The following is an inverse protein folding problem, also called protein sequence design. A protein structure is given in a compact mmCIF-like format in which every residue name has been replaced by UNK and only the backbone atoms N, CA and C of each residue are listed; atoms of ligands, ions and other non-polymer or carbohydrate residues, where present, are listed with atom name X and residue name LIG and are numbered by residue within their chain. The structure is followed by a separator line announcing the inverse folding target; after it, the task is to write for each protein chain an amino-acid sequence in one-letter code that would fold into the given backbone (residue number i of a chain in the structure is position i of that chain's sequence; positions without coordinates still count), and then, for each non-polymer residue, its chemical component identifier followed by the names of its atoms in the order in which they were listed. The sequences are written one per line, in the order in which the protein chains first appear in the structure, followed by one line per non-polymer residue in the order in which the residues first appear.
data_IF_449624640665
#
_entry.id   IF_449624640665
#
_cell.length_a   1.000
_cell.length_b   1.000
_cell.length_c   1.000
_cell.angle_alpha   90.00
_cell.angle_beta   90.00
_cell.angle_gamma   90.00
#
_symmetry.space_group_name_H-M   'P 1'
#
loop_
_entity.id
_entity.type
_entity.pdbx_description
1 polymer ?
#
# COMPACT_ATOMS: atom_id res chain seq x y z
N UNK A 1 -22.85 -44.61 -16.44
CA UNK A 1 -22.05 -44.60 -15.10
C UNK A 1 -20.95 -43.40 -14.76
N UNK A 2 -19.78 -43.39 -15.62
CA UNK A 2 -18.78 -42.66 -15.84
C UNK A 2 -18.97 -41.42 -15.61
N UNK A 3 -20.06 -40.65 -16.59
CA UNK A 3 -20.43 -39.71 -16.74
C UNK A 3 -21.23 -38.86 -15.35
N UNK A 4 -21.86 -39.69 -14.24
CA UNK A 4 -22.57 -39.30 -12.95
C UNK A 4 -21.22 -38.99 -12.07
N UNK A 5 -20.00 -39.64 -12.28
CA UNK A 5 -18.73 -39.47 -11.21
C UNK A 5 -18.42 -37.63 -11.24
N UNK A 6 -18.27 -37.33 -12.90
CA UNK A 6 -17.75 -36.06 -13.09
C UNK A 6 -18.27 -35.32 -12.12
N UNK A 7 -19.71 -35.07 -12.34
CA UNK A 7 -20.80 -34.08 -11.78
C UNK A 7 -20.67 -33.69 -10.61
N UNK A 8 -20.42 -35.06 -10.21
CA UNK A 8 -20.33 -35.41 -8.12
C UNK A 8 -18.68 -34.61 -7.83
N UNK A 9 -17.61 -35.31 -8.46
CA UNK A 9 -16.84 -34.37 -8.45
C UNK A 9 -16.24 -32.78 -8.28
N UNK A 10 -16.90 -32.62 -9.48
CA UNK A 10 -16.90 -31.08 -10.05
C UNK A 10 -17.66 -30.22 -9.04
N UNK A 11 -19.18 -30.60 -8.71
CA UNK A 11 -19.65 -30.14 -7.44
C UNK A 11 -18.95 -29.98 -5.84
N UNK A 12 -18.41 -31.22 -5.79
CA UNK A 12 -17.81 -31.31 -4.26
C UNK A 12 -16.20 -29.85 -4.42
N UNK A 13 -15.69 -29.60 -5.95
CA UNK A 13 -14.88 -29.06 -5.65
C UNK A 13 -15.07 -27.59 -5.89
N UNK A 14 -16.23 -27.50 -6.28
CA UNK A 14 -17.43 -25.88 -5.76
C UNK A 14 -17.70 -25.91 -4.99
N UNK A 15 -18.17 -27.10 -4.23
CA UNK A 15 -18.85 -26.61 -2.71
C UNK A 15 -17.29 -25.99 -1.81
N UNK A 16 -15.99 -27.12 -2.13
CA UNK A 16 -14.83 -26.01 -1.26
C UNK A 16 -14.48 -25.45 -1.30
N UNK A 17 -14.90 -24.28 -2.56
CA UNK A 17 -14.39 -22.95 -2.93
C UNK A 17 -15.31 -22.07 -2.14
N UNK A 18 -16.38 -22.42 -1.72
CA UNK A 18 -17.31 -21.65 -0.85
C UNK A 18 -16.96 -21.52 0.76
N UNK A 19 -16.08 -23.11 1.22
CA UNK A 19 -16.43 -22.97 2.65
C UNK A 19 -15.48 -21.46 3.20
N UNK A 20 -14.40 -21.21 2.20
CA UNK A 20 -13.34 -20.14 2.91
C UNK A 20 -13.82 -18.77 3.34
N UNK A 21 -15.31 -18.55 2.77
CA UNK A 21 -15.78 -17.09 3.52
C UNK A 21 -16.95 -17.32 4.87
N UNK A 22 -17.11 -18.39 5.37
CA UNK A 22 -18.12 -18.87 6.26
C UNK A 22 -16.72 -18.87 7.90
N UNK A 23 -16.01 -18.42 8.39
CA UNK A 23 -15.00 -18.48 8.99
C UNK A 23 -15.21 -17.04 9.53
N UNK A 24 -14.66 -16.63 8.42
CA UNK A 24 -14.69 -14.48 8.81
C UNK A 24 -16.06 -14.14 9.34
N UNK A 25 -17.02 -14.61 9.33
CA UNK A 25 -18.33 -13.87 9.36
C UNK A 25 -18.37 -14.18 11.13
N UNK A 26 -17.86 -14.85 11.74
CA UNK A 26 -18.09 -15.20 13.16
C UNK A 26 -16.94 -14.69 14.00
N UNK A 27 -15.95 -13.80 13.61
CA UNK A 27 -14.95 -13.12 13.99
C UNK A 27 -15.10 -11.62 14.04
N UNK A 28 -16.55 -11.13 13.82
CA UNK A 28 -16.37 -9.84 13.73
C UNK A 28 -16.67 -8.80 14.83
N UNK A 29 -16.20 -7.76 14.80
CA UNK A 29 -16.37 -6.89 15.91
C UNK A 29 -16.98 -5.43 15.46
N UNK A 30 -18.26 -4.98 16.02
CA UNK A 30 -18.44 -3.48 16.10
C UNK A 30 -18.00 -2.91 16.84
N UNK A 31 -17.90 -1.58 16.44
CA UNK A 31 -16.93 -0.38 17.46
C UNK A 31 -18.38 0.34 18.06
N UNK A 32 -18.21 -0.05 19.18
CA UNK A 32 -19.43 1.02 20.39
C UNK A 32 -19.64 2.74 19.77
N UNK A 33 -18.71 2.89 18.71
CA UNK A 33 -18.92 4.53 18.75
C UNK A 33 -18.34 5.70 19.69
N UNK A 34 -17.74 5.02 20.82
CA UNK A 34 -17.19 6.05 21.69
C UNK A 34 -15.81 5.78 21.23
N UNK A 35 -15.15 7.15 20.53
CA UNK A 35 -14.06 7.64 20.25
C UNK A 35 -13.28 8.03 21.35
N UNK A 36 -12.20 6.96 21.81
CA UNK A 36 -11.55 7.52 22.95
C UNK A 36 -10.08 7.47 21.91
N UNK A 37 -8.78 8.09 22.09
CA UNK A 37 -7.34 8.43 22.29
C UNK A 37 -6.30 8.01 23.00
N UNK A 38 -5.72 6.99 22.67
CA UNK A 38 -4.47 6.44 23.65
C UNK A 38 -3.08 6.45 22.61
N UNK A 39 -2.11 6.87 23.49
CA UNK A 39 -0.96 6.96 23.23
C UNK A 39 -0.52 5.19 23.35
N UNK A 40 0.22 4.41 22.82
CA UNK A 40 1.00 3.82 22.75
C UNK A 40 2.58 4.33 23.14
N UNK A 41 3.31 3.56 23.84
CA UNK A 41 4.75 3.34 24.22
C UNK A 41 4.76 2.00 23.56
N UNK A 42 6.64 2.77 22.81
CA UNK A 42 7.39 1.59 22.07
C UNK A 42 8.87 1.45 23.21
N UNK A 43 9.20 0.51 23.67
CA UNK A 43 10.69 0.01 23.97
C UNK A 43 11.52 0.13 23.03
N UNK A 44 11.52 0.30 21.63
CA UNK A 44 12.32 -0.44 20.51
C UNK A 44 11.91 0.92 19.78
N UNK A 45 13.50 1.14 18.94
CA UNK A 45 13.01 2.12 17.82
C UNK A 45 12.95 1.61 16.53
N UNK A 46 12.15 2.10 15.88
CA UNK A 46 11.72 1.62 14.50
C UNK A 46 11.75 2.42 13.40
N UNK A 47 12.34 2.41 12.18
CA UNK A 47 12.37 3.11 11.00
C UNK A 47 11.36 2.48 9.68
N UNK A 48 10.74 1.79 10.03
CA UNK A 48 9.80 0.60 9.09
C UNK A 48 8.29 0.51 9.52
N UNK A 49 7.46 0.72 8.82
CA UNK A 49 6.38 0.72 9.48
C UNK A 49 5.06 -0.32 8.33
N UNK A 50 4.54 -0.88 8.75
CA UNK A 50 3.39 -2.31 8.61
C UNK A 50 1.91 -1.91 8.79
N UNK A 51 1.11 -1.82 7.82
CA UNK A 51 -0.37 -1.71 8.50
C UNK A 51 -1.17 -2.68 7.84
N UNK A 52 -2.40 -2.83 8.32
CA UNK A 52 -2.97 -3.79 8.18
C UNK A 52 -4.61 -3.73 8.40
N UNK A 53 -5.33 -4.84 8.46
CA UNK A 53 -6.97 -4.99 8.46
C UNK A 53 -7.80 -3.94 8.25
N UNK A 54 -7.42 -2.68 7.20
CA UNK A 54 -8.26 -1.66 7.39
C UNK A 54 -8.12 -0.82 8.09
N UNK A 55 -7.30 -0.67 8.87
CA UNK A 55 -6.59 0.31 9.37
C UNK A 55 -6.16 1.54 8.93
N UNK A 56 -6.46 2.91 9.17
CA UNK A 56 -5.48 4.05 9.30
C UNK A 56 -4.69 4.93 9.30
N UNK A 57 -3.36 4.90 8.79
CA UNK A 57 -2.41 5.40 9.36
C UNK A 57 -2.11 6.97 8.83
N UNK A 58 -1.76 7.66 9.79
CA UNK A 58 -1.33 9.02 9.50
C UNK A 58 -0.03 9.03 10.09
N UNK A 59 1.19 9.43 9.13
CA UNK A 59 2.53 9.55 9.06
C UNK A 59 2.75 11.34 9.45
N UNK A 60 3.47 11.81 10.61
CA UNK A 60 4.31 12.70 10.39
C UNK A 60 5.47 12.81 10.78
N UNK A 61 6.28 13.63 10.63
CA UNK A 61 7.85 13.53 10.73
C UNK A 61 7.94 14.26 12.00
N UNK A 62 9.07 13.86 12.84
CA UNK A 62 8.71 15.18 14.02
C UNK A 62 10.47 14.45 14.57
N UNK A 63 10.89 14.94 15.84
CA UNK A 63 12.27 14.80 16.50
C UNK A 63 12.53 13.05 17.44
N UNK A 64 11.21 12.99 17.30
CA UNK A 64 10.96 11.46 18.28
C UNK A 64 9.79 10.53 17.74
N UNK A 65 9.95 9.52 18.04
CA UNK A 65 8.61 8.52 17.59
C UNK A 65 7.88 8.67 18.58
N UNK A 66 6.64 8.37 18.21
CA UNK A 66 5.51 8.52 19.11
C UNK A 66 4.24 8.06 18.22
N UNK A 67 3.07 7.21 18.78
CA UNK A 67 2.32 6.54 18.31
C UNK A 67 1.15 6.73 19.93
N UNK A 68 -0.31 6.91 18.24
CA UNK A 68 -1.50 7.36 19.41
C UNK A 68 -2.44 6.72 18.37
N UNK A 69 -3.40 5.72 19.16
CA UNK A 69 -4.58 5.30 18.22
C UNK A 69 -5.73 5.90 18.89
N UNK A 70 -6.64 6.26 18.07
CA UNK A 70 -7.89 7.00 17.71
C UNK A 70 -8.62 5.85 17.48
N UNK A 71 -9.55 5.45 18.36
CA UNK A 71 -10.80 4.25 17.61
C UNK A 71 -11.57 4.43 19.14
N UNK A 72 -12.67 3.80 18.25
CA UNK A 72 -14.13 3.02 19.39
C UNK A 72 -13.68 2.38 20.44
N UNK A 73 -13.83 2.95 21.33
CA UNK A 73 -13.12 2.35 22.60
C UNK A 73 -12.94 0.80 22.91
N UNK A 74 -14.05 0.09 22.65
CA UNK A 74 -13.74 -1.32 22.26
C UNK A 74 -13.04 -1.81 21.37
N UNK A 75 -12.38 -1.23 20.67
CA UNK A 75 -11.79 -1.36 19.64
C UNK A 75 -10.50 -1.45 20.16
N UNK A 76 -9.73 -0.28 21.21
CA UNK A 76 -8.43 -0.35 21.96
C UNK A 76 -7.42 -1.38 22.07
N UNK A 77 -8.47 -2.64 22.45
CA UNK A 77 -7.43 -3.92 23.02
C UNK A 77 -7.09 -4.92 21.75
N UNK A 78 -8.37 -4.62 20.71
CA UNK A 78 -7.60 -5.59 19.97
C UNK A 78 -6.85 -4.88 18.54
N UNK A 79 -6.44 -3.36 18.45
CA UNK A 79 -5.65 -2.90 17.77
C UNK A 79 -4.39 -3.02 18.15
N UNK A 80 -3.35 -3.74 17.60
CA UNK A 80 -2.39 -4.08 18.44
C UNK A 80 -1.00 -2.94 17.49
N UNK A 81 -0.19 -2.33 18.20
CA UNK A 81 0.74 -1.45 17.79
C UNK A 81 2.24 -2.25 18.56
N UNK A 82 3.41 -3.03 18.14
CA UNK A 82 4.17 -4.17 18.10
C UNK A 82 4.93 -3.70 17.67
N UNK A 83 6.46 -2.86 18.06
CA UNK A 83 7.92 -2.99 17.28
C UNK A 83 8.64 -3.96 17.49
N UNK A 84 8.59 -5.07 16.36
CA UNK A 84 9.84 -6.35 15.90
C UNK A 84 10.87 -5.98 15.36
N UNK A 85 12.27 -6.36 15.40
CA UNK A 85 13.04 -5.55 14.43
C UNK A 85 13.28 -4.43 13.40
N UNK A 86 13.19 -2.92 14.56
CA UNK A 86 13.36 -2.07 14.11
C UNK A 86 11.92 -1.88 12.82
N UNK A 87 11.27 -2.61 12.76
CA UNK A 87 9.95 -2.58 12.12
C UNK A 87 8.22 -2.47 12.96
N UNK A 88 7.70 -0.93 13.25
CA UNK A 88 6.69 -1.05 13.81
C UNK A 88 5.13 -1.82 12.94
N UNK A 89 4.73 -2.73 13.37
CA UNK A 89 3.72 -3.45 12.95
C UNK A 89 2.04 -2.88 13.92
N UNK A 90 1.38 -2.73 12.59
CA UNK A 90 -0.08 -2.69 13.24
C UNK A 90 -1.14 -3.03 12.73
N UNK A 91 -2.07 -3.76 12.99
CA UNK A 91 -2.48 -4.67 12.96
C UNK A 91 -4.19 -4.56 13.92
N UNK A 92 -4.92 -5.40 13.30
CA UNK A 92 -6.19 -6.05 14.16
C UNK A 92 -6.23 -7.41 14.72
N UNK A 93 -6.74 -7.86 15.63
CA UNK A 93 -6.17 -9.27 15.66
C UNK A 93 -7.76 -10.09 15.29
N UNK A 94 -8.91 -9.12 15.41
CA UNK A 94 -10.27 -9.08 14.93
C UNK A 94 -10.73 -8.75 13.38
N UNK A 95 -11.46 -9.17 12.67
CA UNK A 95 -12.32 -8.51 12.00
C UNK A 95 -13.70 -6.75 12.10
N UNK A 96 -12.40 -6.27 12.48
CA UNK A 96 -13.41 -4.64 12.57
C UNK A 96 -14.40 -4.53 11.28
N UNK A 97 -15.72 -4.86 11.54
CA UNK A 97 -16.47 -4.43 10.81
C UNK A 97 -17.16 -3.06 10.72
N UNK A 98 -17.24 -2.36 11.59
CA UNK A 98 -17.89 -0.87 11.46
C UNK A 98 -17.50 -0.64 12.86
N UNK A 99 -16.54 0.69 12.24
CA UNK A 99 -16.13 1.36 13.47
C UNK A 99 -16.55 3.12 13.02
N UNK A 100 -16.65 4.09 13.58
CA UNK A 100 -16.48 5.35 13.40
C UNK A 100 -15.40 6.28 13.67
N UNK A 101 -13.99 5.43 14.73
CA UNK A 101 -12.63 5.52 14.31
C UNK A 101 -11.57 4.08 14.22
N UNK A 102 -10.85 4.43 13.58
CA UNK A 102 -9.63 3.14 13.63
C UNK A 102 -8.28 4.11 13.20
N UNK A 103 -7.81 5.10 13.58
CA UNK A 103 -7.35 5.65 12.88
C UNK A 103 -5.90 5.49 14.30
N UNK A 104 -4.64 5.95 13.45
CA UNK A 104 -3.34 5.65 14.25
C UNK A 104 -2.54 6.72 13.44
N UNK A 105 -2.22 7.50 14.63
CA UNK A 105 -1.03 8.91 14.28
C UNK A 105 0.38 8.12 14.59
N UNK A 106 1.25 8.37 14.20
CA UNK A 106 2.80 8.17 14.18
C UNK A 106 3.46 9.19 13.52
N UNK A 107 3.96 10.26 14.75
CA UNK A 107 4.97 10.93 14.29
C UNK A 107 6.64 9.86 14.70
N UNK A 108 7.39 10.06 13.10
CA UNK A 108 8.65 9.39 13.16
C UNK A 108 9.81 10.31 12.97
N UNK A 109 10.78 10.31 13.18
CA UNK A 109 12.36 10.45 13.43
C UNK A 109 12.77 10.04 11.99
N UNK A 110 13.10 9.21 11.70
CA UNK A 110 13.60 8.74 10.59
C UNK A 110 12.71 7.53 9.60
N UNK A 111 12.42 7.53 8.54
CA UNK A 111 11.34 6.54 7.56
C UNK A 111 12.20 6.02 6.18
N UNK A 112 12.39 4.79 6.85
CA UNK A 112 12.98 4.21 5.50
C UNK A 112 11.96 2.93 4.26
N UNK A 113 10.91 2.11 5.40
CA UNK A 113 10.11 1.67 4.49
C UNK A 113 8.49 1.78 5.19
N UNK A 114 7.48 1.94 4.23
CA UNK A 114 5.90 1.37 4.49
C UNK A 114 5.49 0.68 3.67
N UNK A 115 4.29 -0.03 4.28
CA UNK A 115 4.21 -1.13 4.05
C UNK A 115 2.28 -1.13 4.22
N UNK A 116 1.65 -1.44 3.13
CA UNK A 116 -0.35 -1.74 3.76
C UNK A 116 -0.54 -2.57 2.78
N UNK A 117 -1.59 -3.17 3.89
CA UNK A 117 -1.78 -4.58 2.58
C UNK A 117 -3.48 -4.77 3.41
N UNK A 118 -4.26 -5.57 3.38
CA UNK A 118 -5.48 -5.93 3.62
C UNK A 118 -6.55 -4.94 3.65
N UNK A 119 -6.53 -3.74 3.07
CA UNK A 119 -7.32 -2.61 2.49
C UNK A 119 -6.89 -1.73 3.41
N UNK A 120 -6.02 -1.89 4.13
CA UNK A 120 -5.80 -0.37 5.28
C UNK A 120 -5.02 0.75 4.34
N UNK A 121 -5.09 1.48 4.66
CA UNK A 121 -4.53 3.37 4.60
C UNK A 121 -3.68 3.31 5.08
N UNK A 122 -2.54 4.59 4.16
CA UNK A 122 -1.97 5.44 4.69
C UNK A 122 -1.62 6.82 4.33
N UNK A 123 -1.43 7.88 4.96
CA UNK A 123 -1.33 9.19 4.41
C UNK A 123 -0.55 10.04 5.53
N UNK A 124 -0.11 10.48 4.56
CA UNK A 124 1.09 11.93 5.07
C UNK A 124 -0.22 13.40 5.72
N UNK A 125 0.71 13.74 6.90
CA UNK A 125 0.28 15.11 6.73
C UNK A 125 0.90 16.22 5.92
N UNK A 126 1.93 15.80 6.11
CA UNK A 126 2.97 17.05 5.30
C UNK A 126 4.13 16.17 4.51
N UNK A 127 4.50 17.04 3.69
CA UNK A 127 5.67 16.14 2.95
C UNK A 127 6.95 15.84 3.87
N UNK A 128 7.58 14.54 3.58
CA UNK A 128 8.65 14.13 4.80
C UNK A 128 9.71 13.98 3.54
N UNK A 129 10.35 14.69 4.72
CA UNK A 129 12.17 14.82 3.92
C UNK A 129 12.66 13.57 4.29
N UNK A 130 13.07 13.05 2.98
CA UNK A 130 14.16 12.01 3.74
C UNK A 130 15.43 11.30 2.78
N UNK A 131 16.11 10.60 2.91
CA UNK A 131 17.30 10.27 1.61
C UNK A 131 16.48 9.03 1.24
N UNK A 132 16.12 7.99 1.74
CA UNK A 132 15.51 6.63 0.96
C UNK A 132 13.92 6.18 1.46
N UNK A 133 13.07 5.74 0.55
CA UNK A 133 12.13 5.48 1.12
C UNK A 133 11.28 4.24 0.16
N UNK A 134 11.21 3.16 0.86
CA UNK A 134 10.45 1.96 0.04
C UNK A 134 8.70 1.88 0.53
N UNK A 135 7.63 1.49 -0.55
CA UNK A 135 6.20 1.84 -0.51
C UNK A 135 5.50 0.53 -1.14
N UNK A 136 5.29 -0.37 -0.30
CA UNK A 136 4.85 -1.46 -0.90
C UNK A 136 2.81 -1.67 -0.37
N UNK A 137 2.14 -1.30 -1.42
CA UNK A 137 1.21 -2.13 -1.20
C UNK A 137 0.39 -2.75 -1.41
N UNK A 138 -0.61 -3.62 -1.40
CA UNK A 138 -1.02 -4.92 -0.97
C UNK A 138 -2.67 -5.65 -1.28
N UNK A 139 -3.26 -6.41 -1.64
CA UNK A 139 -4.18 -6.84 -1.59
C UNK A 139 -5.10 -5.24 -1.23
N UNK A 140 -5.70 -4.53 -1.72
CA UNK A 140 -6.63 -3.47 -1.71
C UNK A 140 -6.49 -2.62 -1.06
N UNK A 141 -5.57 -2.28 -0.22
CA UNK A 141 -4.55 -1.28 0.26
C UNK A 141 -4.29 0.12 -0.45
N UNK A 142 -4.03 0.92 0.20
CA UNK A 142 -4.07 2.18 -0.39
C UNK A 142 -3.06 3.18 0.34
N UNK A 143 -1.94 3.99 -0.40
CA UNK A 143 -0.70 4.72 -0.34
C UNK A 143 -1.44 6.11 -0.79
N UNK A 144 -1.20 7.05 0.28
CA UNK A 144 -1.66 8.66 -0.66
C UNK A 144 -0.47 9.89 0.39
N UNK A 145 0.68 9.80 -0.28
CA UNK A 145 1.81 10.66 0.89
C UNK A 145 2.76 11.36 -0.41
N UNK A 146 3.14 12.20 0.46
CA UNK A 146 4.20 13.54 0.12
C UNK A 146 5.50 13.62 0.91
N UNK A 147 6.13 13.57 -0.76
CA UNK A 147 7.47 13.26 -0.14
C UNK A 147 8.69 14.24 -0.75
N UNK A 148 10.01 14.45 -0.15
CA UNK A 148 10.94 14.87 -0.66
C UNK A 148 12.13 13.90 -0.58
N UNK A 149 12.33 13.24 -1.74
CA UNK A 149 13.39 12.07 -1.33
C UNK A 149 14.79 12.21 -2.15
N UNK A 150 15.73 11.37 -1.95
CA UNK A 150 16.76 11.32 -3.51
C UNK A 150 16.32 9.78 -3.81
N UNK A 151 15.75 8.65 -3.70
CA UNK A 151 15.19 7.56 -4.28
C UNK A 151 14.62 7.21 -3.22
N UNK A 152 12.86 6.92 -3.95
CA UNK A 152 11.65 6.35 -3.78
C UNK A 152 11.65 4.84 -4.56
N UNK A 153 11.25 3.71 -4.17
CA UNK A 153 10.60 2.83 -4.73
C UNK A 153 9.29 2.57 -4.63
N UNK A 154 8.39 2.53 -5.47
CA UNK A 154 7.01 1.91 -5.15
C UNK A 154 6.91 0.20 -5.87
N UNK A 155 5.69 -0.38 -4.83
CA UNK A 155 5.43 -1.73 -5.44
C UNK A 155 4.20 -1.71 -4.81
N UNK A 156 3.19 -2.25 -5.88
CA UNK A 156 1.82 -2.26 -5.84
C UNK A 156 1.52 -3.57 -6.41
N UNK A 157 0.58 -4.29 -6.19
CA UNK A 157 -0.05 -5.71 -6.70
C UNK A 157 -1.13 -5.61 -5.93
N UNK A 158 -2.15 -7.38 -6.68
CA UNK A 158 -3.18 -7.27 -5.95
C UNK A 158 -4.18 -6.73 -6.07
N UNK A 159 -4.74 -5.13 -6.73
CA UNK A 159 -5.42 -3.95 -6.84
C UNK A 159 -5.22 -3.25 -5.69
N UNK A 160 -4.26 -2.95 -5.22
CA UNK A 160 -3.65 -2.00 -4.69
C UNK A 160 -3.54 -0.86 -5.24
N UNK A 161 -3.38 0.62 -4.38
CA UNK A 161 -3.29 2.29 -4.60
C UNK A 161 -2.26 2.78 -4.21
N UNK A 162 -1.41 3.35 -4.97
CA UNK A 162 -0.51 4.15 -4.66
C UNK A 162 -0.62 5.60 -5.00
N UNK A 163 -0.63 6.23 -4.64
CA UNK A 163 -0.12 8.06 -4.74
C UNK A 163 0.68 8.73 -4.11
N UNK A 164 1.82 9.07 -4.75
CA UNK A 164 2.72 10.06 -4.47
C UNK A 164 3.19 11.23 -5.07
N UNK A 165 2.88 12.15 -4.31
CA UNK A 165 3.18 13.95 -4.69
C UNK A 165 4.38 14.39 -4.22
N UNK A 166 5.01 15.21 -4.79
CA UNK A 166 6.57 16.10 -4.23
C UNK A 166 7.46 15.76 -5.18
N UNK A 167 8.97 15.12 -4.73
CA UNK A 167 10.22 15.83 -5.60
C UNK A 167 10.87 14.35 -5.20
N UNK A 168 11.46 13.82 -6.32
CA UNK A 168 12.69 12.44 -5.74
C UNK A 168 13.47 13.23 -7.44
N UNK A 169 15.01 12.52 -7.06
CA UNK A 169 16.00 12.26 -7.71
C UNK A 169 15.97 10.98 -8.31
N UNK A 170 15.40 9.84 -8.00
CA UNK A 170 15.23 8.45 -8.67
C UNK A 170 14.12 8.06 -8.43
N UNK A 171 13.24 7.66 -9.13
CA UNK A 171 11.91 6.66 -8.88
C UNK A 171 12.07 5.66 -9.71
N UNK A 172 11.93 4.30 -8.67
CA UNK A 172 11.75 3.13 -9.25
C UNK A 172 10.67 2.54 -9.16
N UNK A 173 9.43 2.10 -10.08
CA UNK A 173 7.88 2.38 -9.71
C UNK A 173 7.75 0.59 -10.35
N UNK A 174 7.10 -0.54 -9.98
CA UNK A 174 6.76 -1.72 -10.27
C UNK A 174 5.23 -2.21 -9.85
N UNK A 175 4.10 -2.57 -10.78
CA UNK A 175 2.85 -2.84 -10.46
C UNK A 175 2.87 -3.64 -11.70
N UNK A 176 1.86 -4.66 -10.97
CA UNK A 176 1.03 -6.14 -11.25
C UNK A 176 -0.42 -6.24 -10.44
N UNK A 177 -0.90 -7.06 -11.19
CA UNK A 177 -2.22 -7.70 -11.05
C UNK A 177 -3.33 -6.80 -10.62
N UNK A 178 -3.02 -6.08 -11.45
CA UNK A 178 -4.52 -4.98 -11.79
C UNK A 178 -4.39 -3.67 -10.21
N UNK A 179 -3.22 -3.52 -10.02
CA UNK A 179 -2.64 -2.77 -9.20
C UNK A 179 -2.43 -1.04 -10.03
N UNK A 180 -2.42 -0.24 -9.33
CA UNK A 180 -2.68 1.28 -9.67
C UNK A 180 -1.38 1.83 -8.76
N UNK A 181 -0.33 2.76 -9.50
CA UNK A 181 0.25 3.81 -9.29
C UNK A 181 0.66 5.04 -9.68
N UNK A 182 -0.22 6.42 -8.43
CA UNK A 182 0.08 7.39 -9.61
C UNK A 182 0.96 8.66 -9.07
N UNK A 183 1.66 8.79 -9.73
CA UNK A 183 2.91 9.60 -9.51
C UNK A 183 3.07 10.75 -10.74
N UNK A 184 2.01 11.64 -10.86
CA UNK A 184 2.10 12.27 -11.78
C UNK A 184 2.65 13.71 -11.33
N UNK A 185 2.31 13.75 -10.21
CA UNK A 185 2.73 14.85 -9.05
C UNK A 185 3.74 14.61 -8.16
N UNK A 186 4.18 13.55 -8.30
CA UNK A 186 6.30 13.19 -7.83
C UNK A 186 6.70 13.56 -9.14
N UNK A 187 7.78 15.09 -9.47
CA UNK A 187 8.55 15.06 -10.25
C UNK A 187 9.45 14.22 -10.09
N UNK A 188 10.13 13.81 -11.03
CA UNK A 188 11.26 12.55 -10.95
C UNK A 188 12.45 13.17 -11.33
N UNK A 189 13.90 12.94 -11.11
CA UNK A 189 14.70 13.34 -12.97
C UNK A 189 14.70 12.43 -13.26
N UNK A 190 14.91 11.08 -12.70
CA UNK A 190 15.16 9.68 -13.47
C UNK A 190 14.13 9.05 -12.63
N UNK A 191 13.22 7.90 -13.55
CA UNK A 191 12.19 6.93 -13.80
C UNK A 191 12.23 5.37 -14.50
N UNK A 192 12.44 4.40 -13.64
CA UNK A 192 12.45 2.99 -14.12
C UNK A 192 11.64 2.50 -13.75
N UNK A 193 10.21 2.33 -15.08
CA UNK A 193 8.90 1.84 -14.08
C UNK A 193 8.91 0.88 -15.31
N UNK A 194 7.94 -0.72 -14.78
CA UNK A 194 7.70 -1.81 -14.58
C UNK A 194 6.31 -1.99 -14.63
N UNK A 195 5.44 -2.45 -15.61
CA UNK A 195 4.43 -2.77 -15.51
C UNK A 195 4.08 -3.97 -16.08
N UNK A 196 3.38 -4.84 -15.68
CA UNK A 196 2.60 -6.30 -15.86
C UNK A 196 1.15 -6.71 -15.54
N UNK A 197 0.22 -7.64 -16.25
CA UNK A 197 -0.90 -8.27 -15.75
C UNK A 197 -1.88 -7.21 -15.47
N UNK A 198 -2.06 -6.07 -16.75
CA UNK A 198 -3.28 -5.76 -16.07
C UNK A 198 -3.33 -4.57 -15.46
N UNK A 199 -2.19 -4.02 -14.79
CA UNK A 199 -1.83 -2.94 -14.24
C UNK A 199 -1.74 -1.72 -14.82
N UNK A 200 -2.07 -0.64 -14.16
CA UNK A 200 -1.33 1.22 -14.26
C UNK A 200 -0.14 1.50 -13.53
N UNK A 201 0.51 2.40 -14.00
CA UNK A 201 1.66 3.53 -13.64
C UNK A 201 1.56 4.41 -14.47
N UNK A 202 1.27 5.74 -13.47
CA UNK A 202 1.27 7.32 -14.20
C UNK A 202 2.47 7.99 -13.47
N UNK A 203 3.60 8.21 -14.24
CA UNK A 203 4.96 8.79 -13.86
C UNK A 203 5.03 9.89 -14.45
N UNK A 204 5.60 10.85 -14.02
CA UNK A 204 6.33 12.48 -14.37
C UNK A 204 8.02 12.08 -14.08
N UNK A 205 8.54 12.24 -15.53
CA UNK A 205 10.22 12.40 -15.81
C UNK A 205 10.79 13.65 -16.31
N UNK A 206 11.68 14.38 -15.89
CA UNK A 206 12.07 15.00 -16.63
C UNK A 206 13.62 15.01 -17.05
N UNK A 207 14.41 13.77 -17.06
CA UNK A 207 15.90 13.65 -17.24
C UNK A 207 15.43 12.55 -17.90
N UNK A 208 14.88 11.36 -17.62
CA UNK A 208 15.44 10.17 -18.40
C UNK A 208 13.95 9.17 -17.48
N UNK A 209 13.59 8.50 -18.80
CA UNK A 209 12.47 7.51 -18.39
C UNK A 209 13.16 6.38 -19.21
N UNK A 210 13.01 4.98 -18.30
CA UNK A 210 13.17 3.26 -18.63
C UNK A 210 11.75 2.67 -18.50
N UNK A 211 11.14 2.44 -19.36
CA UNK A 211 9.58 2.28 -18.91
C UNK A 211 9.18 0.80 -19.76
N UNK A 212 8.98 -0.41 -19.22
CA UNK A 212 8.50 -1.67 -19.34
C UNK A 212 7.08 -1.92 -19.03
N UNK A 213 6.84 -2.58 -20.29
CA UNK A 213 5.32 -2.92 -19.93
C UNK A 213 4.72 -4.34 -20.83
N UNK A 214 4.20 -4.99 -19.98
CA UNK A 214 3.90 -6.17 -20.98
C UNK A 214 2.61 -6.91 -20.24
N UNK A 215 1.98 -7.81 -20.50
CA UNK A 215 1.05 -8.79 -20.33
C UNK A 215 -0.46 -7.71 -20.07
N UNK A 216 -0.69 -6.71 -20.96
CA UNK A 216 -2.03 -5.73 -20.68
C UNK A 216 -1.93 -4.37 -19.87
N UNK A 217 -0.40 -4.25 -19.33
CA UNK A 217 0.20 -3.30 -18.15
C UNK A 217 -0.09 -1.63 -19.22
N UNK A 218 0.12 -1.06 -18.54
CA UNK A 218 -0.27 0.38 -19.16
C UNK A 218 1.23 1.32 -18.73
N UNK A 219 1.32 2.32 -18.89
CA UNK A 219 2.56 3.26 -18.44
C UNK A 219 1.94 4.43 -18.89
N UNK A 220 1.77 5.29 -18.53
CA UNK A 220 1.56 6.97 -18.79
C UNK A 220 2.63 7.73 -18.15
N UNK A 221 3.41 8.52 -18.80
CA UNK A 221 4.39 9.75 -18.45
C UNK A 221 4.30 11.22 -18.73
N UNK A 222 4.32 11.73 -18.07
CA UNK A 222 4.40 13.45 -18.14
C UNK A 222 5.83 14.05 -18.11
N UNK A 223 6.30 14.86 -18.57
CA UNK A 223 7.44 15.67 -18.61
C UNK A 223 8.01 15.86 -19.98
N UNK A 224 9.34 16.24 -20.10
CA UNK A 224 9.61 16.06 -20.96
C UNK A 224 11.39 15.47 -21.37
N UNK A 225 11.55 14.18 -20.87
CA UNK A 225 12.36 13.03 -20.09
C UNK A 225 13.98 12.99 -21.55
N UNK A 226 14.56 13.88 -21.63
CA UNK A 226 15.78 13.69 -22.61
C UNK A 226 16.14 12.12 -22.94
N UNK A 227 16.36 11.42 -22.40
CA UNK A 227 16.50 10.30 -22.60
C UNK A 227 14.82 9.62 -22.32
N UNK A 228 14.39 8.59 -23.39
CA UNK A 228 13.46 7.72 -23.46
C UNK A 228 13.81 6.68 -23.69
N UNK A 229 13.57 4.97 -22.78
CA UNK A 229 13.58 4.00 -23.05
C UNK A 229 12.46 3.32 -23.07
N UNK A 230 11.36 2.56 -23.81
CA UNK A 230 10.18 1.90 -23.97
C UNK A 230 10.37 0.63 -24.69
N UNK A 231 10.25 -0.36 -23.61
CA UNK A 231 9.69 -1.40 -24.03
C UNK A 231 8.33 -2.44 -23.66
N UNK A 232 7.50 -2.91 -24.67
CA UNK A 232 6.39 -3.30 -24.41
C UNK A 232 6.49 -4.54 -25.14
N UNK A 233 5.53 -5.59 -24.61
CA UNK A 233 4.99 -7.17 -25.25
C UNK A 233 3.73 -7.72 -25.19
N UNK A 234 3.64 -8.25 -25.36
CA UNK A 234 2.16 -9.59 -24.75
C UNK A 234 0.91 -8.34 -24.73
N UNK A 235 0.72 -7.15 -25.82
CA UNK A 235 -0.57 -5.75 -25.26
C UNK A 235 -0.32 -4.57 -24.14
N UNK A 236 0.93 -4.43 -23.37
CA UNK A 236 1.42 -3.42 -22.69
C UNK A 236 1.74 -2.16 -23.67
N UNK A 237 1.13 -1.12 -23.06
CA UNK A 237 1.47 0.14 -23.50
C UNK A 237 2.49 0.94 -23.12
N UNK A 238 2.77 1.60 -23.66
CA UNK A 238 3.64 3.50 -22.99
C UNK A 238 3.38 4.35 -24.04
N UNK A 239 3.01 5.04 -22.94
CA UNK A 239 2.42 6.53 -23.84
C UNK A 239 2.93 8.11 -23.06
N UNK A 240 2.93 9.14 -23.96
CA UNK A 240 3.57 10.07 -23.09
C UNK A 240 2.26 11.19 -23.43
N UNK A 241 1.71 12.01 -22.26
CA UNK A 241 1.13 12.62 -21.68
C UNK A 241 1.13 13.94 -22.15
#
# INVERSE_FOLDING_TARGET
MKRANYKILTLLFIATLFSSCAVDMFNRVNGNRNVVTEDRSTKEEFTKIKVSAGLELYISQGSKNQITVEADENLQEIIITEVNNGVLKIYSEKNIWKAKARKIFVTIKNLEAISATSGAAIYTEESLILNNLNINATSGAEINISIEVNTVETSATSGAKIKVSGVSINHISKATSGASIYTYELRSKNVTVKVTSGANIDVFAYESIDAKATSGGDIDFKGDPKKVNKKTSSGGSVSAQ
#
